data_IF_220657174792
#
_entry.id   IF_220657174792
#
_cell.length_a   1.000
_cell.length_b   1.000
_cell.length_c   1.000
_cell.angle_alpha   90.00
_cell.angle_beta   90.00
_cell.angle_gamma   90.00
#
_symmetry.space_group_name_H-M   'P 1'
#
loop_
_entity.id
_entity.type
_entity.pdbx_description
1 polymer ?
#
# COMPACT_ATOMS: atom_id res chain seq x y z
N UNK A 1 -8.53 20.32 7.75
CA UNK A 1 -8.81 20.25 6.22
C UNK A 1 -7.45 18.90 6.18
N UNK A 2 -7.83 17.78 6.01
CA UNK A 2 -7.07 16.37 6.41
C UNK A 2 -6.18 16.27 4.83
N UNK A 3 -5.36 16.68 5.01
CA UNK A 3 -4.48 16.41 3.98
C UNK A 3 -4.75 14.44 3.76
N UNK A 4 -4.72 14.36 2.33
CA UNK A 4 -4.66 13.15 1.73
C UNK A 4 -3.35 12.35 2.34
N UNK A 5 -3.49 11.30 2.68
CA UNK A 5 -2.70 10.44 2.92
C UNK A 5 -1.60 10.40 1.46
N UNK A 6 -0.70 10.39 2.66
CA UNK A 6 0.75 10.16 1.14
C UNK A 6 0.70 8.57 0.76
N UNK A 7 0.66 8.55 -1.13
CA UNK A 7 0.63 7.20 -1.55
C UNK A 7 1.69 6.70 -2.36
N UNK A 8 1.84 5.24 -1.84
CA UNK A 8 2.81 4.71 -3.09
C UNK A 8 2.24 3.61 -3.81
N UNK A 9 2.39 4.01 -5.09
CA UNK A 9 2.07 2.81 -5.92
C UNK A 9 3.22 2.00 -6.26
N UNK A 10 3.11 0.70 -6.19
CA UNK A 10 4.00 -0.46 -6.58
C UNK A 10 3.88 -0.29 -8.51
N UNK A 11 5.18 -0.73 -8.57
CA UNK A 11 5.18 -0.35 -10.13
C UNK A 11 6.39 -1.65 -10.28
N UNK A 12 6.08 -2.35 -11.54
CA UNK A 12 6.38 -3.68 -11.99
C UNK A 12 7.78 -3.73 -11.91
N UNK A 13 8.82 -2.93 -11.46
CA UNK A 13 10.16 -3.13 -11.55
C UNK A 13 10.97 -2.67 -10.35
N UNK A 14 10.14 -2.75 -9.15
CA UNK A 14 10.76 -2.80 -7.91
C UNK A 14 10.85 -4.00 -7.11
N UNK A 15 11.45 -3.86 -6.24
CA UNK A 15 11.78 -4.68 -5.17
C UNK A 15 11.02 -4.16 -3.86
N UNK A 16 11.33 -5.29 -3.19
CA UNK A 16 10.34 -5.03 -1.45
C UNK A 16 11.49 -4.05 -1.19
N UNK A 17 12.63 -4.20 -1.37
CA UNK A 17 13.91 -3.32 -0.65
C UNK A 17 12.81 -1.89 -0.98
N UNK A 18 13.04 -1.53 -2.23
CA UNK A 18 12.28 -0.03 -2.86
C UNK A 18 11.13 0.17 -2.46
N UNK A 19 10.04 -0.36 -2.39
CA UNK A 19 9.26 -0.23 -1.49
C UNK A 19 9.15 0.18 -0.21
N UNK A 20 9.81 -0.39 0.72
CA UNK A 20 9.79 -0.20 1.84
C UNK A 20 11.21 1.21 2.47
N UNK A 21 11.48 1.23 1.07
CA UNK A 21 12.40 2.77 1.01
C UNK A 21 11.63 3.83 1.40
N UNK A 22 10.36 3.89 -0.09
CA UNK A 22 9.50 4.86 -0.51
C UNK A 22 8.69 4.84 0.65
N UNK A 23 8.19 3.37 1.40
CA UNK A 23 7.25 3.98 2.36
C UNK A 23 8.12 4.62 3.25
N UNK A 24 8.95 4.53 3.93
CA UNK A 24 9.46 5.10 5.26
C UNK A 24 9.89 6.80 4.67
N UNK A 25 10.33 7.29 3.15
CA UNK A 25 10.28 8.73 2.93
C UNK A 25 8.91 8.87 2.94
N UNK A 26 7.91 8.43 2.51
CA UNK A 26 6.24 8.73 2.49
C UNK A 26 6.02 8.91 3.80
N UNK A 27 6.50 8.08 5.25
CA UNK A 27 5.47 8.27 5.86
C UNK A 27 6.20 9.19 7.08
N UNK A 28 6.95 10.21 6.43
CA UNK A 28 7.43 10.97 7.13
C UNK A 28 7.11 12.25 8.17
N UNK A 29 6.95 12.60 9.69
CA UNK A 29 5.91 12.93 10.35
C UNK A 29 4.60 11.92 10.55
N UNK A 30 5.39 10.47 10.81
CA UNK A 30 4.49 9.49 11.16
C UNK A 30 3.33 9.71 10.52
N UNK A 31 3.29 9.90 9.42
CA UNK A 31 1.28 9.92 8.71
C UNK A 31 1.22 8.24 8.30
N UNK A 32 -0.06 8.29 7.83
CA UNK A 32 -0.22 6.87 7.70
C UNK A 32 -0.26 7.09 5.81
N UNK A 33 0.13 5.49 5.29
CA UNK A 33 0.32 6.18 3.75
C UNK A 33 0.00 4.35 3.21
N UNK A 34 -0.70 5.13 2.19
CA UNK A 34 -1.74 4.37 1.53
C UNK A 34 -0.37 3.62 0.08
N UNK A 35 -0.14 1.99 0.64
CA UNK A 35 0.44 1.28 -0.64
C UNK A 35 -0.71 0.88 -1.59
N UNK A 36 -0.48 1.12 -2.75
CA UNK A 36 -1.34 0.76 -3.70
C UNK A 36 -0.39 -0.14 -4.65
N UNK A 37 -1.38 -1.33 -4.57
CA UNK A 37 -0.75 -2.46 -5.00
C UNK A 37 -1.44 -2.95 -6.60
N UNK A 38 -0.99 -2.84 -7.68
CA UNK A 38 -2.27 -2.97 -8.90
C UNK A 38 -1.95 -4.71 -8.78
N UNK A 39 -3.21 -5.08 -9.85
CA UNK A 39 -3.44 -6.35 -10.01
C UNK A 39 -2.36 -7.25 -10.77
N UNK A 40 -1.57 -6.28 -11.65
CA UNK A 40 -0.74 -6.82 -12.92
C UNK A 40 0.79 -6.67 -11.94
N UNK A 41 1.18 -6.27 -11.07
CA UNK A 41 2.29 -6.08 -10.05
C UNK A 41 2.52 -7.83 -9.90
N UNK A 42 3.37 -8.06 -10.05
CA UNK A 42 4.82 -8.95 -9.38
C UNK A 42 4.80 -9.11 -8.47
N UNK A 43 4.45 -8.40 -7.23
CA UNK A 43 5.04 -8.37 -6.16
C UNK A 43 4.21 -9.21 -4.89
N UNK A 44 4.00 -8.88 -3.50
CA UNK A 44 3.26 -9.32 -2.75
C UNK A 44 2.41 -10.35 -3.41
N UNK A 45 3.05 -11.70 -3.81
CA UNK A 45 2.10 -12.73 -4.16
C UNK A 45 2.14 -13.96 -3.46
N UNK A 46 3.05 -13.81 -2.53
CA UNK A 46 3.60 -14.92 -1.51
C UNK A 46 3.78 -14.82 -0.05
N UNK A 47 3.04 -15.24 1.18
CA UNK A 47 2.96 -15.22 2.65
C UNK A 47 4.53 -14.61 2.83
N UNK A 48 5.72 -15.08 2.44
CA UNK A 48 7.37 -14.79 2.70
C UNK A 48 7.03 -13.11 2.38
N UNK A 49 7.09 -12.94 1.27
CA UNK A 49 6.99 -11.01 0.42
C UNK A 49 6.15 -10.77 1.92
N UNK A 50 4.47 -10.85 2.09
CA UNK A 50 4.04 -10.13 3.02
C UNK A 50 4.79 -10.48 4.41
N UNK A 51 4.82 -10.95 4.83
CA UNK A 51 5.12 -11.14 6.10
C UNK A 51 7.34 -10.45 5.79
N UNK A 52 7.69 -10.38 5.12
CA UNK A 52 9.29 -9.13 5.05
C UNK A 52 8.05 -8.05 5.02
N UNK A 53 7.64 -7.71 4.59
CA UNK A 53 7.00 -6.33 4.01
C UNK A 53 6.42 -5.78 5.66
N UNK A 54 5.79 -6.56 6.63
CA UNK A 54 5.20 -6.94 7.96
C UNK A 54 6.11 -6.59 8.96
N UNK A 55 7.09 -7.19 8.89
CA UNK A 55 8.31 -7.40 9.57
C UNK A 55 9.15 -5.56 9.38
N UNK A 56 9.63 -5.42 8.07
CA UNK A 56 10.05 -3.74 7.78
C UNK A 56 8.80 -2.64 8.24
N UNK A 57 7.46 -2.85 7.82
CA UNK A 57 6.89 -1.70 8.76
C UNK A 57 6.43 -1.82 10.33
N UNK A 58 6.78 -2.88 10.97
CA UNK A 58 6.31 -3.05 12.33
C UNK A 58 8.36 -1.92 13.08
N UNK A 59 9.46 -2.57 12.30
CA UNK A 59 10.57 -2.29 12.44
C UNK A 59 10.70 -0.43 12.57
N UNK A 60 10.73 -0.27 11.23
CA UNK A 60 10.48 1.57 10.76
C UNK A 60 9.19 1.87 11.76
N UNK A 61 7.95 1.50 12.59
CA UNK A 61 6.79 1.77 12.78
C UNK A 61 5.96 3.02 11.75
N UNK A 62 5.91 2.27 10.52
CA UNK A 62 5.14 2.67 9.44
C UNK A 62 4.17 2.26 9.57
N UNK A 63 2.95 3.45 9.47
CA UNK A 63 1.69 3.62 10.06
C UNK A 63 1.08 3.48 8.05
N UNK A 64 0.83 1.81 8.02
CA UNK A 64 0.65 1.55 6.33
C UNK A 64 -0.88 0.68 6.17
N UNK A 65 -1.50 1.38 5.36
CA UNK A 65 -2.46 1.23 4.61
C UNK A 65 -2.56 0.16 3.10
N UNK A 66 -2.31 -0.74 2.96
CA UNK A 66 -2.64 -1.81 1.90
C UNK A 66 -3.96 -1.59 1.23
N UNK A 67 -3.86 -1.00 -0.45
CA UNK A 67 -4.78 -1.07 -1.01
C UNK A 67 -4.20 -1.69 -2.19
N UNK A 68 -5.46 -2.42 -3.05
CA UNK A 68 -5.59 -3.78 -3.74
C UNK A 68 -7.16 -3.85 -4.28
N UNK A 69 -6.81 -4.22 -5.52
CA UNK A 69 -8.39 -4.59 -6.04
C UNK A 69 -8.21 -6.42 -6.07
N UNK A 70 -6.99 -6.87 -5.59
CA UNK A 70 -6.86 -8.38 -5.96
C UNK A 70 -7.27 -8.82 -4.25
N UNK A 71 -8.32 -9.99 -4.53
CA UNK A 71 -9.13 -10.55 -3.69
C UNK A 71 -7.77 -11.59 -2.86
N UNK A 72 -7.14 -12.28 -3.36
CA UNK A 72 -6.07 -13.05 -2.64
C UNK A 72 -5.45 -12.37 -1.45
N UNK A 73 -4.32 -10.93 -2.47
CA UNK A 73 -3.60 -10.38 -1.69
C UNK A 73 -4.43 -9.58 -0.61
N UNK A 74 -5.94 -9.39 -0.10
CA UNK A 74 -6.50 -8.70 0.82
C UNK A 74 -6.25 -9.88 2.19
N UNK A 75 -6.66 -11.01 1.10
CA UNK A 75 -6.92 -12.27 2.02
C UNK A 75 -5.82 -12.74 2.89
N UNK A 76 -4.47 -12.35 2.01
CA UNK A 76 -2.93 -12.81 2.69
C UNK A 76 -2.81 -12.09 3.60
N UNK A 77 -3.35 -10.59 3.60
CA UNK A 77 -2.77 -9.17 4.32
C UNK A 77 -3.94 -9.12 5.35
N UNK A 78 -5.19 -9.73 5.34
CA UNK A 78 -5.95 -10.14 6.89
C UNK A 78 -5.29 -11.04 7.60
N UNK A 79 -4.84 -11.96 7.32
CA UNK A 79 -4.39 -13.07 7.87
C UNK A 79 -2.92 -12.66 8.90
N UNK A 80 -1.85 -12.05 7.47
CA UNK A 80 -0.89 -11.57 8.33
C UNK A 80 -1.26 -10.28 9.30
N UNK A 81 -1.93 -9.69 8.90
CA UNK A 81 -2.13 -8.68 10.40
C UNK A 81 -1.74 -7.24 9.44
N UNK A 82 -2.10 -7.36 8.24
CA UNK A 82 -1.57 -6.07 7.48
C UNK A 82 -3.33 -5.34 6.92
N UNK A 83 -2.70 -3.99 7.60
CA UNK A 83 -4.27 -3.44 7.44
C UNK A 83 -4.30 -3.27 6.05
N UNK A 84 -5.36 -3.98 5.51
CA UNK A 84 -5.77 -3.44 3.94
C UNK A 84 -7.14 -3.35 3.60
N UNK A 85 -7.65 -2.96 2.75
CA UNK A 85 -8.70 -2.79 2.07
C UNK A 85 -8.73 -2.52 0.27
N UNK A 86 -9.52 -2.63 -0.19
CA UNK A 86 -9.91 -2.13 -1.49
C UNK A 86 -9.50 -0.66 -1.63
N UNK A 87 -8.78 -0.62 -3.12
CA UNK A 87 -8.45 0.37 -3.96
C UNK A 87 -9.36 1.32 -3.74
N UNK A 88 -9.17 2.50 -3.16
CA UNK A 88 -10.73 3.55 -2.86
C UNK A 88 -11.09 3.99 -4.68
N UNK A 89 -12.26 4.13 -4.57
CA UNK A 89 -12.41 3.88 -6.41
C UNK A 89 -12.34 5.68 -6.64
N UNK A 90 -11.45 5.65 -7.80
CA UNK A 90 -11.09 7.38 -8.01
C UNK A 90 -12.98 7.81 -7.82
N UNK A 91 -13.15 8.59 -7.13
CA UNK A 91 -13.88 9.69 -7.14
C UNK A 91 -13.83 10.50 -8.10
N UNK A 92 -14.54 10.02 -9.32
CA UNK A 92 -14.85 10.42 -10.70
C UNK A 92 -15.21 11.69 -9.84
N UNK A 93 -14.30 13.09 -10.10
CA UNK A 93 -14.90 14.48 -9.98
C UNK A 93 -15.34 14.73 -11.60
N UNK A 94 -16.39 14.35 -11.90
CA UNK A 94 -17.24 15.26 -12.62
C UNK A 94 -17.06 16.21 -13.16
N UNK A 95 -16.07 16.76 -13.36
CA UNK A 95 -16.08 18.06 -13.88
C UNK A 95 -17.36 18.76 -14.49
N UNK A 96 -17.40 19.73 -13.79
CA UNK A 96 -18.49 20.67 -13.88
C UNK A 96 -18.97 20.68 -15.84
N UNK A 97 -19.84 20.44 -16.33
CA UNK A 97 -20.48 20.78 -17.59
C UNK A 97 -20.17 21.99 -17.56
N UNK A 98 -19.49 22.93 -18.54
CA UNK A 98 -19.78 24.15 -19.20
C UNK A 98 -20.56 24.69 -19.75
#
# INVERSE_FOLDING_TARGET
>A
MTEPNPTVVVTADETLSDIVARLREAANGGQMVDLVIPIDSALLLTAREFRTLKDAIDEDRIAVQMRTADPLRLQLAGRLGIPAGALPRPRVVAAPAA
#
